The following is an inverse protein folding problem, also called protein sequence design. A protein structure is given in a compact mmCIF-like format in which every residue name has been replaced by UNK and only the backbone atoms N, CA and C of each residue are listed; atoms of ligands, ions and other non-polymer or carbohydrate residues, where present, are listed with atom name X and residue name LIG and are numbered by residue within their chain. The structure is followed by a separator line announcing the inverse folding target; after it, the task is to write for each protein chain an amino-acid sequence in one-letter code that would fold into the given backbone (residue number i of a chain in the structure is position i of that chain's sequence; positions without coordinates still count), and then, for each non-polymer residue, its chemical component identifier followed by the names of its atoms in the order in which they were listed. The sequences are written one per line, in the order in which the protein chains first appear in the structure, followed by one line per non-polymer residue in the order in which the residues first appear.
data_IF_468655120385
#
_entry.id   IF_468655120385
#
_cell.length_a   1.000
_cell.length_b   1.000
_cell.length_c   1.000
_cell.angle_alpha   90.00
_cell.angle_beta   90.00
_cell.angle_gamma   90.00
#
_symmetry.space_group_name_H-M   'P 1'
#
loop_
_entity.id
_entity.type
_entity.pdbx_description
1 polymer ?
#
# COMPACT_ATOMS: atom_id res chain seq x y z
N UNK A 1 23.15 -24.96 -50.58
CA UNK A 1 22.25 -24.23 -50.73
C UNK A 1 21.32 -24.13 -49.32
N UNK A 2 21.62 -22.43 -48.67
CA UNK A 2 21.22 -22.42 -47.33
C UNK A 2 19.84 -22.40 -46.64
N UNK A 3 19.65 -23.02 -45.75
CA UNK A 3 18.21 -22.85 -45.06
C UNK A 3 18.05 -21.47 -44.11
N UNK A 4 17.81 -20.61 -44.51
CA UNK A 4 17.36 -19.07 -43.54
C UNK A 4 16.41 -19.52 -42.91
N UNK A 5 17.30 -19.41 -41.21
CA UNK A 5 16.22 -19.47 -40.26
C UNK A 5 15.49 -18.21 -40.02
N UNK A 6 14.34 -17.73 -40.32
CA UNK A 6 13.62 -16.64 -39.87
C UNK A 6 13.47 -17.01 -38.03
N UNK A 7 14.41 -16.16 -37.17
CA UNK A 7 14.41 -15.75 -36.40
C UNK A 7 13.09 -14.34 -36.09
N UNK A 8 11.66 -14.75 -35.18
CA UNK A 8 10.90 -14.51 -35.04
C UNK A 8 11.27 -13.33 -33.72
N UNK A 9 11.06 -12.00 -34.51
CA UNK A 9 11.00 -11.45 -33.06
C UNK A 9 10.50 -10.83 -32.85
N UNK A 10 9.45 -11.59 -31.67
CA UNK A 10 8.04 -11.52 -30.90
C UNK A 10 8.73 -10.00 -30.44
N UNK A 11 8.51 -8.93 -30.95
CA UNK A 11 7.88 -7.56 -30.38
C UNK A 11 6.81 -7.37 -29.56
N UNK A 12 7.53 -7.12 -28.15
CA UNK A 12 6.69 -7.34 -27.21
C UNK A 12 5.58 -6.27 -27.16
N UNK A 13 5.04 -6.03 -27.37
CA UNK A 13 3.57 -4.55 -27.77
C UNK A 13 3.49 -4.86 -26.40
N UNK A 14 3.69 -3.36 -25.59
CA UNK A 14 3.15 -3.06 -24.09
C UNK A 14 1.98 -2.32 -24.67
N UNK A 15 0.62 -2.60 -24.38
CA UNK A 15 -0.25 -2.40 -24.16
C UNK A 15 -0.36 -1.01 -23.31
N UNK A 16 -0.45 -0.31 -23.59
CA UNK A 16 -0.66 1.16 -22.36
C UNK A 16 -1.99 0.53 -21.58
N UNK A 17 -1.47 0.70 -20.57
CA UNK A 17 -2.52 0.72 -19.24
C UNK A 17 -3.39 1.68 -19.42
N UNK A 18 -4.86 2.52 -20.13
CA UNK A 18 -5.25 3.06 -19.71
C UNK A 18 -5.51 2.86 -18.13
N UNK A 19 -4.71 4.10 -16.99
CA UNK A 19 -5.08 4.31 -15.67
C UNK A 19 -6.80 4.75 -15.82
N UNK A 20 -6.97 4.17 -15.08
CA UNK A 20 -8.68 4.57 -14.37
C UNK A 20 -8.36 5.39 -13.14
N UNK A 21 -9.05 6.17 -12.87
CA UNK A 21 -9.58 7.37 -12.11
C UNK A 21 -9.40 6.49 -10.98
N UNK A 22 -7.79 6.17 -10.06
CA UNK A 22 -8.46 5.55 -8.59
C UNK A 22 -8.59 6.65 -7.91
N UNK A 23 -9.98 6.57 -6.90
CA UNK A 23 -10.39 7.47 -5.63
C UNK A 23 -9.29 8.14 -5.03
N UNK A 24 -9.13 9.60 -4.84
CA UNK A 24 -7.82 10.16 -4.34
C UNK A 24 -8.72 9.72 -2.74
N UNK A 25 -8.20 9.33 -1.92
CA UNK A 25 -7.70 9.04 -0.74
C UNK A 25 -6.72 9.71 -0.41
N UNK A 26 -7.91 10.57 1.33
CA UNK A 26 -6.77 11.08 1.67
C UNK A 26 -6.16 10.00 3.51
N UNK A 27 -5.05 9.98 2.78
CA UNK A 27 -4.56 8.83 3.62
C UNK A 27 -3.03 10.00 4.50
N UNK A 28 -3.31 9.78 5.54
CA UNK A 28 -2.50 10.67 6.58
C UNK A 28 -1.45 9.50 7.59
N UNK A 29 -0.49 10.41 7.72
CA UNK A 29 0.68 9.91 8.79
C UNK A 29 1.06 8.51 8.62
N UNK A 30 1.58 8.48 7.36
CA UNK A 30 2.24 7.01 6.89
C UNK A 30 3.12 6.68 8.10
N UNK A 31 3.23 5.27 8.43
CA UNK A 31 4.34 4.69 8.83
C UNK A 31 4.86 3.09 8.31
N UNK A 32 5.93 2.95 8.44
CA UNK A 32 6.75 1.69 7.46
C UNK A 32 7.45 0.87 9.05
N UNK A 33 7.07 -0.58 8.80
CA UNK A 33 7.79 -1.34 9.38
C UNK A 33 8.76 -2.62 8.50
N UNK A 34 9.29 -3.40 8.41
CA UNK A 34 10.08 -4.00 7.14
C UNK A 34 9.23 -4.94 6.58
N UNK A 35 7.57 -4.99 6.77
CA UNK A 35 6.94 -5.83 6.08
C UNK A 35 5.29 -5.03 5.93
N UNK A 36 5.47 -4.59 6.75
CA UNK A 36 4.00 -3.82 6.60
C UNK A 36 4.00 -1.79 6.48
N UNK A 37 3.29 -1.35 5.92
CA UNK A 37 3.19 0.11 6.04
C UNK A 37 1.49 0.00 6.99
N UNK A 38 1.16 1.35 7.67
CA UNK A 38 0.55 1.80 8.72
C UNK A 38 0.37 3.09 8.42
N UNK A 39 -1.08 3.15 8.17
CA UNK A 39 -1.39 5.00 8.61
C UNK A 39 -2.75 5.13 8.59
N UNK A 40 -3.46 6.22 8.64
CA UNK A 40 -4.71 6.69 9.72
C UNK A 40 -5.18 7.10 7.80
N UNK A 41 -6.95 6.31 8.02
CA UNK A 41 -7.84 6.63 6.74
C UNK A 41 -9.17 6.70 7.63
N UNK A 42 -9.75 8.09 7.47
CA UNK A 42 -11.20 7.95 8.13
C UNK A 42 -11.35 7.97 9.73
N UNK A 43 -10.21 8.13 9.88
CA UNK A 43 -10.13 8.40 11.84
C UNK A 43 -10.01 6.97 11.84
N UNK A 44 -9.57 5.65 11.36
CA UNK A 44 -9.20 4.52 11.48
C UNK A 44 -7.99 4.55 11.44
N UNK A 45 -7.01 3.10 11.98
CA UNK A 45 -5.92 2.92 11.50
C UNK A 45 -5.98 1.86 10.96
N UNK A 46 -5.22 1.86 9.48
CA UNK A 46 -4.81 1.14 8.41
C UNK A 46 -3.82 0.29 8.00
N UNK A 47 -3.41 -0.71 7.91
CA UNK A 47 -2.25 -1.39 7.91
C UNK A 47 -2.41 -1.92 6.28
N UNK A 48 -1.44 -2.32 5.63
CA UNK A 48 -1.33 -2.97 4.21
C UNK A 48 0.30 -3.32 3.90
N UNK A 49 0.43 -4.79 3.61
CA UNK A 49 1.83 -5.08 3.05
C UNK A 49 2.45 -4.29 2.27
N UNK A 50 4.09 -3.46 2.61
CA UNK A 50 4.33 -3.11 1.84
C UNK A 50 4.91 -3.29 0.22
N UNK A 51 4.95 -4.87 0.29
CA UNK A 51 4.63 -5.20 -1.49
C UNK A 51 3.85 -4.69 -2.10
N UNK A 52 2.57 -4.01 -1.35
CA UNK A 52 0.75 -3.82 -1.73
C UNK A 52 0.50 -4.59 -2.14
N UNK A 53 -0.86 -4.74 -2.15
CA UNK A 53 -2.18 -5.48 -2.25
C UNK A 53 -3.59 -4.78 -1.58
N UNK A 54 -3.94 -5.53 -0.74
CA UNK A 54 -5.29 -5.51 0.37
C UNK A 54 -4.97 -4.52 1.44
N UNK A 55 -5.52 -3.42 2.14
CA UNK A 55 -5.66 -2.61 3.25
C UNK A 55 -6.00 -3.24 3.97
N UNK A 56 -6.28 -3.61 5.24
CA UNK A 56 -7.08 -3.51 6.53
C UNK A 56 -7.25 -3.01 7.59
N UNK A 57 -8.65 -3.00 8.25
CA UNK A 57 -8.38 -1.94 9.03
C UNK A 57 -8.07 -2.44 10.68
N UNK A 58 -6.62 -1.78 10.99
CA UNK A 58 -5.39 -2.52 12.11
C UNK A 58 -6.66 -1.97 13.71
N UNK A 59 -7.02 -0.61 13.78
CA UNK A 59 -7.90 -0.52 14.97
C UNK A 59 -8.70 0.42 14.51
N UNK A 60 -10.13 0.74 14.97
CA UNK A 60 -11.12 1.55 15.30
C UNK A 60 -11.71 1.84 16.33
N UNK A 61 -12.39 2.87 16.47
CA UNK A 61 -13.20 3.53 18.32
C UNK A 61 -13.55 4.51 17.20
N UNK A 62 -14.39 4.95 18.45
CA UNK A 62 -15.27 6.27 18.11
C UNK A 62 -14.99 7.02 17.44
N UNK A 63 -14.03 7.41 18.56
CA UNK A 63 -12.93 8.83 17.96
C UNK A 63 -11.52 8.47 17.32
N UNK A 64 -10.86 9.40 17.09
CA UNK A 64 -10.04 9.71 15.93
C UNK A 64 -9.14 8.74 16.51
N UNK A 65 -7.98 8.33 15.88
CA UNK A 65 -6.71 7.46 15.90
C UNK A 65 -5.77 8.16 15.01
N UNK A 66 -4.94 8.25 15.18
CA UNK A 66 -3.59 8.97 14.43
C UNK A 66 -2.53 8.73 14.95
N UNK A 67 -0.85 9.49 14.14
CA UNK A 67 0.05 9.48 14.21
C UNK A 67 0.51 8.10 14.42
N UNK A 68 0.30 7.15 13.85
CA UNK A 68 0.79 5.53 14.34
C UNK A 68 2.38 5.81 14.04
N UNK A 69 2.87 4.84 14.57
CA UNK A 69 4.55 4.79 14.76
C UNK A 69 4.84 2.77 15.26
N UNK A 70 5.54 2.24 14.07
CA UNK A 70 5.80 0.59 14.43
C UNK A 70 6.70 0.83 15.55
N UNK A 71 7.35 0.08 16.35
CA UNK A 71 8.26 -0.34 17.10
C UNK A 71 9.30 -0.65 16.27
N UNK A 72 10.58 -0.47 16.66
CA UNK A 72 11.96 -1.21 15.69
C UNK A 72 12.29 -2.40 15.44
N UNK A 73 11.16 -3.28 16.00
CA UNK A 73 10.78 -5.16 15.60
C UNK A 73 10.23 -5.29 14.98
N UNK A 74 8.89 -3.95 14.54
CA UNK A 74 7.60 -3.83 13.95
C UNK A 74 6.66 -4.92 14.67
N UNK A 75 6.93 -5.55 15.95
CA UNK A 75 6.11 -6.09 16.55
C UNK A 75 4.82 -5.20 16.97
N UNK A 76 4.58 -3.79 17.28
CA UNK A 76 3.59 -2.89 17.63
C UNK A 76 4.01 -1.70 17.05
N UNK A 77 2.65 -1.01 17.40
CA UNK A 77 2.18 0.26 16.93
C UNK A 77 1.77 1.24 17.96
N UNK A 78 2.84 2.13 17.94
CA UNK A 78 1.75 3.28 19.03
C UNK A 78 1.33 4.30 18.23
N UNK A 79 -0.05 5.02 18.69
CA UNK A 79 -1.05 5.94 18.08
C UNK A 79 -1.56 6.90 19.39
N UNK A 80 -1.67 8.09 19.02
CA UNK A 80 -2.54 9.31 19.62
C UNK A 80 -4.17 8.33 19.35
N UNK A 81 -4.98 8.55 20.09
CA UNK A 81 -6.14 8.34 20.33
C UNK A 81 -6.80 9.86 21.16
N UNK A 82 -7.74 10.05 20.59
CA UNK A 82 -8.41 11.60 21.23
C UNK A 82 -9.69 10.54 21.80
N UNK A 83 -10.37 10.91 23.43
CA UNK A 83 -11.30 10.59 24.02
C UNK A 83 -11.87 11.38 24.96
N UNK A 84 -13.03 11.79 24.91
CA UNK A 84 -13.60 12.94 25.75
C UNK A 84 -14.16 12.20 26.77
#
# INVERSE_FOLDING_TARGET
MLALACLVVIGRSHAAHAATAQPLLLLRYPTLSKTEIAFEYGGELWEVPRAGGQAHVLASGMDMLTTPFFSPDGSMIAFTGTYD
#
